data_IF_805779910514
#
_entry.id   IF_805779910514
#
_cell.length_a   1.000
_cell.length_b   1.000
_cell.length_c   1.000
_cell.angle_alpha   90.00
_cell.angle_beta   90.00
_cell.angle_gamma   90.00
#
_symmetry.space_group_name_H-M   'P 1'
#
loop_
_entity.id
_entity.type
_entity.pdbx_description
1 polymer ?
#
# COMPACT_ATOMS: atom_id res chain seq x y z
N UNK A 1 40.05 3.90 17.44
CA UNK A 1 40.14 3.02 16.12
C UNK A 1 39.04 2.13 15.91
N UNK A 2 37.83 2.02 16.14
CA UNK A 2 36.79 1.08 15.75
C UNK A 2 36.89 0.40 14.31
N UNK A 3 37.87 -0.65 14.15
CA UNK A 3 37.82 -1.52 12.86
C UNK A 3 36.34 -2.13 12.45
N UNK A 4 36.31 -1.91 10.94
CA UNK A 4 35.08 -2.16 10.91
C UNK A 4 34.68 -3.59 10.43
N UNK A 5 33.78 -4.10 11.06
CA UNK A 5 33.43 -5.38 10.66
C UNK A 5 33.11 -5.73 9.35
N UNK A 6 34.17 -6.37 8.54
CA UNK A 6 33.79 -7.12 7.21
C UNK A 6 32.43 -8.01 7.12
N UNK A 7 31.13 -7.86 6.39
CA UNK A 7 30.00 -8.13 6.26
C UNK A 7 30.55 -9.54 5.79
N UNK A 8 30.38 -10.40 5.88
CA UNK A 8 30.53 -11.77 5.53
C UNK A 8 29.72 -12.12 4.10
N UNK A 9 29.98 -12.92 3.21
CA UNK A 9 29.09 -12.98 2.11
C UNK A 9 27.52 -13.23 2.54
N UNK A 10 26.24 -12.19 2.35
CA UNK A 10 25.04 -12.86 2.20
C UNK A 10 24.67 -14.21 1.42
N UNK A 11 23.98 -14.97 2.39
CA UNK A 11 23.57 -16.46 1.90
C UNK A 11 22.67 -15.95 0.56
N UNK A 12 22.92 -15.89 -0.91
CA UNK A 12 21.80 -16.11 -1.76
C UNK A 12 20.28 -17.06 -1.40
N UNK A 13 19.47 -16.07 -0.39
CA UNK A 13 18.23 -17.07 -0.77
C UNK A 13 17.53 -17.28 -1.85
N UNK A 14 18.30 -18.72 -1.98
CA UNK A 14 17.15 -19.29 -2.78
C UNK A 14 15.64 -19.80 -3.07
N UNK A 15 14.84 -18.91 -4.18
CA UNK A 15 13.19 -18.99 -4.13
C UNK A 15 13.12 -20.10 -4.77
N UNK A 16 12.08 -20.97 -4.34
CA UNK A 16 11.63 -22.22 -5.06
C UNK A 16 9.75 -21.89 -5.59
N UNK A 17 10.03 -22.46 -6.53
CA UNK A 17 8.12 -21.86 -7.12
C UNK A 17 7.64 -23.08 -7.66
N UNK A 18 6.26 -23.47 -7.71
CA UNK A 18 5.62 -24.35 -8.49
C UNK A 18 5.28 -23.58 -9.58
N UNK A 19 6.08 -24.84 -10.75
CA UNK A 19 6.86 -24.43 -11.69
C UNK A 19 5.85 -24.31 -12.69
N UNK A 20 4.40 -25.06 -12.31
CA UNK A 20 3.52 -25.16 -13.19
C UNK A 20 2.33 -23.93 -13.53
N UNK A 21 2.27 -23.08 -11.77
CA UNK A 21 1.60 -22.37 -11.71
C UNK A 21 2.78 -20.36 -11.94
N UNK A 22 4.05 -20.66 -12.07
CA UNK A 22 4.92 -19.94 -12.61
C UNK A 22 4.90 -19.77 -13.88
N UNK A 23 4.59 -20.45 -14.84
CA UNK A 23 5.10 -20.82 -16.30
C UNK A 23 3.54 -20.42 -16.74
N UNK A 24 2.12 -20.85 -16.06
CA UNK A 24 1.36 -19.40 -15.93
C UNK A 24 0.76 -18.02 -16.13
N UNK A 25 1.46 -17.62 -15.29
CA UNK A 25 1.86 -16.89 -14.75
C UNK A 25 2.43 -15.76 -15.82
N UNK A 26 3.88 -16.23 -16.11
CA UNK A 26 4.43 -15.76 -17.16
C UNK A 26 3.85 -15.49 -18.78
N UNK A 27 2.97 -17.00 -18.85
CA UNK A 27 2.37 -16.90 -19.88
C UNK A 27 1.22 -15.75 -19.85
N UNK A 28 0.84 -15.27 -19.08
CA UNK A 28 -0.62 -14.53 -18.99
C UNK A 28 -0.04 -12.92 -19.23
N UNK A 29 1.45 -12.48 -18.22
CA UNK A 29 2.17 -11.65 -18.25
C UNK A 29 2.57 -11.31 -19.57
N UNK A 30 3.09 -12.30 -20.02
CA UNK A 30 3.63 -12.09 -21.83
C UNK A 30 2.70 -11.23 -22.65
N UNK A 31 1.65 -11.84 -22.34
CA UNK A 31 0.27 -11.19 -23.26
C UNK A 31 -0.77 -10.36 -22.69
N UNK A 32 -0.13 -9.46 -21.82
CA UNK A 32 -0.57 -8.33 -21.21
C UNK A 32 -0.71 -6.89 -21.99
N UNK A 33 -1.68 -6.05 -22.15
CA UNK A 33 -1.56 -5.40 -23.05
C UNK A 33 -1.61 -3.89 -22.30
N UNK A 34 -0.78 -3.21 -23.11
CA UNK A 34 -0.56 -1.44 -22.50
C UNK A 34 -1.35 -1.12 -21.78
N UNK A 35 -2.60 -1.09 -22.01
CA UNK A 35 -4.26 -0.46 -21.38
C UNK A 35 -4.28 -1.56 -19.98
N UNK A 36 -3.93 -2.51 -19.78
CA UNK A 36 -4.17 -3.07 -18.75
C UNK A 36 -2.81 -2.61 -17.82
N UNK A 37 -1.73 -2.62 -18.14
CA UNK A 37 -0.87 -1.70 -17.35
C UNK A 37 -1.16 -0.27 -16.85
N UNK A 38 -2.18 0.30 -17.34
CA UNK A 38 -2.77 1.71 -16.84
C UNK A 38 -2.85 2.11 -15.28
N UNK A 39 -2.49 0.74 -14.30
CA UNK A 39 -2.52 0.94 -12.84
C UNK A 39 -3.55 1.20 -12.34
N UNK A 40 -3.35 1.43 -11.07
CA UNK A 40 -4.75 1.62 -9.98
C UNK A 40 -4.95 2.85 -10.05
N UNK A 41 -5.83 3.43 -10.33
CA UNK A 41 -6.23 5.09 -9.93
C UNK A 41 -7.24 5.20 -8.16
N UNK A 42 -6.44 5.81 -7.70
CA UNK A 42 -7.02 5.86 -6.45
C UNK A 42 -7.91 7.12 -5.88
N UNK A 43 -8.78 7.03 -4.96
CA UNK A 43 -9.39 8.24 -4.46
C UNK A 43 -9.12 9.76 -4.86
N UNK A 44 -10.13 10.59 -4.67
CA UNK A 44 -9.88 12.37 -4.33
C UNK A 44 -9.70 12.18 -3.16
N UNK A 45 -8.41 12.75 -3.17
CA UNK A 45 -7.20 12.97 -1.97
C UNK A 45 -8.20 14.04 -0.93
N UNK A 46 -8.42 14.96 -1.78
CA UNK A 46 -9.07 16.17 -0.70
C UNK A 46 -10.93 15.77 -0.52
N UNK A 47 -11.47 14.95 -1.01
CA UNK A 47 -12.45 14.29 -0.73
C UNK A 47 -12.76 13.50 0.21
N UNK A 48 -11.58 12.58 0.14
CA UNK A 48 -11.04 11.59 1.16
C UNK A 48 -10.97 12.52 2.63
N UNK A 49 -9.56 13.68 2.86
CA UNK A 49 -9.93 14.22 3.58
C UNK A 49 -10.90 14.90 4.32
N UNK A 50 -11.61 15.22 3.34
CA UNK A 50 -13.12 16.18 3.88
C UNK A 50 -13.57 15.05 4.99
N UNK A 51 -13.84 13.72 4.57
CA UNK A 51 -14.52 12.73 5.01
C UNK A 51 -13.95 11.88 6.27
N UNK A 52 -12.55 11.64 5.96
CA UNK A 52 -11.80 11.34 7.40
C UNK A 52 -11.36 12.18 8.47
N UNK A 53 -10.77 13.12 8.26
CA UNK A 53 -10.56 14.28 8.96
C UNK A 53 -11.44 15.66 9.42
N UNK A 54 -12.40 15.69 8.41
CA UNK A 54 -12.98 17.27 8.02
C UNK A 54 -11.96 18.20 7.42
N UNK A 55 -11.51 17.79 6.71
CA UNK A 55 -10.24 18.89 6.11
C UNK A 55 -9.49 18.27 5.42
N UNK A 56 -8.23 19.21 4.60
CA UNK A 56 -6.69 19.10 4.10
C UNK A 56 -7.27 18.58 2.92
N UNK A 57 -5.46 18.70 2.07
CA UNK A 57 -5.49 18.41 0.79
C UNK A 57 -6.13 18.96 -0.44
N UNK A 58 -6.70 20.35 0.02
CA UNK A 58 -7.21 21.05 -0.84
C UNK A 58 -7.14 21.53 -2.29
N UNK A 59 -5.61 21.27 -1.82
CA UNK A 59 -4.74 21.06 -3.66
C UNK A 59 -5.33 20.07 -4.52
N UNK A 60 -5.83 18.61 -4.05
CA UNK A 60 -5.52 17.67 -4.58
C UNK A 60 -7.14 17.39 -5.05
N UNK A 61 -7.58 17.74 -5.37
CA UNK A 61 -9.30 17.64 -6.27
C UNK A 61 -9.57 16.52 -7.06
N UNK A 62 -8.24 15.90 -8.03
CA UNK A 62 -8.68 14.85 -8.53
C UNK A 62 -8.25 13.66 -8.36
N UNK A 63 -8.49 12.48 -8.62
CA UNK A 63 -8.48 11.23 -8.78
C UNK A 63 -6.68 11.13 -9.34
N UNK A 64 -5.92 10.00 -8.76
CA UNK A 64 -4.75 10.01 -9.33
C UNK A 64 -4.02 8.86 -9.91
N UNK A 65 -3.49 8.63 -10.21
CA UNK A 65 -2.79 7.59 -10.52
C UNK A 65 -1.17 8.01 -9.90
N UNK A 66 -0.69 6.25 -10.40
CA UNK A 66 0.75 6.21 -9.44
C UNK A 66 1.96 7.59 -10.19
N UNK A 67 1.48 7.74 -11.49
CA UNK A 67 2.71 8.88 -11.43
C UNK A 67 1.97 10.42 -11.18
N UNK A 68 1.20 10.55 -10.97
CA UNK A 68 0.41 12.03 -10.67
C UNK A 68 0.50 12.19 -9.14
N UNK A 69 0.27 10.92 -8.30
CA UNK A 69 0.70 10.70 -6.89
C UNK A 69 2.56 11.08 -7.13
N UNK A 70 3.57 10.42 -7.80
CA UNK A 70 4.84 10.47 -7.40
C UNK A 70 5.14 12.17 -7.97
N UNK A 71 4.29 12.68 -8.48
CA UNK A 71 4.64 14.30 -8.79
C UNK A 71 4.18 15.34 -7.73
N UNK A 72 2.91 14.60 -6.77
CA UNK A 72 1.97 15.61 -6.22
C UNK A 72 2.99 15.43 -4.76
N UNK A 73 3.97 14.25 -4.47
CA UNK A 73 4.66 14.22 -3.53
C UNK A 73 5.83 14.73 -3.30
N UNK A 74 6.90 15.05 -4.90
CA UNK A 74 7.49 15.70 -5.13
C UNK A 74 7.56 17.59 -4.25
N UNK A 75 5.97 18.27 -4.65
CA UNK A 75 5.98 19.28 -4.46
C UNK A 75 5.08 19.32 -2.67
N UNK A 76 4.86 18.23 -2.27
CA UNK A 76 4.56 18.41 -1.32
C UNK A 76 5.25 18.34 -0.13
N UNK A 77 5.20 19.51 1.18
CA UNK A 77 6.53 19.50 1.87
C UNK A 77 6.06 19.04 3.00
N UNK A 78 4.88 18.53 3.52
CA UNK A 78 4.54 17.77 4.92
C UNK A 78 4.36 16.82 5.07
N UNK A 79 4.82 15.72 6.22
CA UNK A 79 5.25 14.44 5.61
C UNK A 79 3.78 13.41 6.19
N UNK A 80 3.18 14.80 6.81
CA UNK A 80 1.56 14.45 7.08
C UNK A 80 1.15 14.70 5.80
N UNK A 81 1.09 15.07 4.96
CA UNK A 81 0.12 15.64 3.53
C UNK A 81 1.05 14.25 2.82
N UNK A 82 1.82 14.18 2.47
CA UNK A 82 2.41 13.25 1.71
C UNK A 82 2.04 11.97 2.07
N UNK A 83 2.05 11.41 3.76
CA UNK A 83 1.26 10.10 3.74
C UNK A 83 -0.76 10.06 3.53
N UNK A 84 -0.91 11.53 3.69
CA UNK A 84 -2.30 11.39 3.65
C UNK A 84 -2.86 11.37 2.34
N UNK A 85 -1.93 11.51 1.39
CA UNK A 85 -1.90 11.28 -0.62
C UNK A 85 -1.80 10.01 -0.77
N UNK A 86 -0.73 8.91 0.15
CA UNK A 86 -0.61 7.65 -0.50
C UNK A 86 -1.60 6.62 0.18
N UNK A 87 -2.17 7.38 1.23
CA UNK A 87 -2.92 6.74 2.28
C UNK A 87 -4.82 6.34 1.34
N UNK A 88 -4.56 7.92 0.95
CA UNK A 88 -6.34 8.31 0.08
C UNK A 88 -6.16 7.35 -0.94
N UNK A 89 -4.79 7.68 -1.84
CA UNK A 89 -4.93 6.58 -3.26
C UNK A 89 -5.15 5.46 -2.85
N UNK A 90 -4.80 4.65 -1.60
CA UNK A 90 -4.28 3.35 -1.21
C UNK A 90 -5.83 2.68 -1.48
N UNK A 91 -6.76 3.83 -0.53
CA UNK A 91 -8.03 3.42 -0.42
C UNK A 91 -8.37 3.14 1.06
N UNK A 92 -7.71 4.09 2.05
CA UNK A 92 -7.67 3.83 3.34
C UNK A 92 -8.97 3.93 3.77
N UNK A 93 -9.85 3.10 4.16
CA UNK A 93 -11.24 3.06 4.90
C UNK A 93 -11.40 4.69 5.83
N UNK A 94 -12.17 5.44 5.37
CA UNK A 94 -12.50 6.79 6.38
C UNK A 94 -12.10 6.70 8.19
N UNK A 95 -12.54 5.52 8.77
CA UNK A 95 -12.96 5.28 9.67
C UNK A 95 -11.46 4.46 10.55
N UNK A 96 -10.85 3.84 9.76
CA UNK A 96 -9.26 4.03 9.87
C UNK A 96 -8.43 4.49 9.92
N UNK A 97 -8.27 5.57 9.34
CA UNK A 97 -7.78 7.14 8.79
C UNK A 97 -8.72 7.95 10.20
N UNK A 98 -9.62 7.81 10.73
CA UNK A 98 -10.05 8.30 11.94
C UNK A 98 -8.77 8.18 12.97
N UNK A 99 -8.56 6.65 13.17
CA UNK A 99 -8.42 5.91 14.20
C UNK A 99 -6.76 6.36 13.99
N UNK A 100 -6.18 6.38 13.22
CA UNK A 100 -4.39 6.56 12.74
C UNK A 100 -4.31 8.25 12.86
N UNK A 101 -4.83 8.49 12.32
CA UNK A 101 -4.56 10.35 12.61
C UNK A 101 -5.22 11.45 13.71
N UNK A 102 -6.11 10.71 14.47
CA UNK A 102 -6.47 11.25 15.50
C UNK A 102 -5.09 12.02 16.54
N UNK A 103 -3.56 10.94 16.04
CA UNK A 103 -3.03 11.10 17.62
C UNK A 103 -1.68 11.93 16.24
N UNK A 104 -1.50 13.17 16.65
CA UNK A 104 -0.65 14.02 15.55
C UNK A 104 1.06 13.55 15.96
N UNK A 105 1.02 13.70 17.05
CA UNK A 105 2.21 13.03 17.70
C UNK A 105 3.13 11.79 17.22
N UNK A 106 2.56 11.07 16.55
CA UNK A 106 2.96 9.57 16.49
C UNK A 106 4.20 9.22 15.53
N UNK A 107 4.81 8.69 16.64
CA UNK A 107 6.14 8.21 15.88
C UNK A 107 6.17 8.02 14.49
N UNK A 108 5.06 7.45 13.66
CA UNK A 108 5.45 6.87 12.50
C UNK A 108 5.50 8.18 11.52
N UNK A 109 4.85 9.44 11.64
CA UNK A 109 5.40 10.60 10.96
C UNK A 109 7.07 10.36 10.67
N UNK A 110 8.09 10.73 12.13
CA UNK A 110 9.31 10.76 11.63
C UNK A 110 9.69 9.73 11.19
N UNK A 111 8.95 8.22 10.72
CA UNK A 111 9.58 7.70 10.05
C UNK A 111 9.20 7.52 8.34
N UNK A 112 8.10 8.43 8.39
CA UNK A 112 7.81 9.23 7.04
C UNK A 112 8.97 10.08 6.51
N UNK A 113 9.59 10.93 7.55
CA UNK A 113 10.70 11.69 6.99
C UNK A 113 12.02 10.67 6.96
N UNK A 114 12.91 9.60 7.59
CA UNK A 114 13.72 8.94 7.31
C UNK A 114 13.39 8.20 6.10
N UNK A 115 12.25 8.04 5.51
CA UNK A 115 12.20 6.98 4.53
C UNK A 115 12.65 8.43 3.22
N UNK A 116 11.98 9.49 3.36
CA UNK A 116 11.52 10.41 2.33
C UNK A 116 12.92 11.01 1.81
N UNK A 117 13.99 11.16 3.30
CA UNK A 117 15.33 11.35 3.10
C UNK A 117 16.68 10.45 3.02
N UNK A 118 15.83 9.27 2.86
CA UNK A 118 16.92 8.13 2.22
C UNK A 118 17.97 7.37 3.27
N UNK A 119 17.11 7.42 4.96
CA UNK A 119 17.69 7.46 5.93
C UNK A 119 17.72 5.79 5.91
N UNK A 120 16.85 5.42 5.37
CA UNK A 120 15.53 4.24 5.66
C UNK A 120 15.92 3.38 4.32
N UNK A 121 16.05 1.91 3.74
CA UNK A 121 16.15 1.09 3.16
C UNK A 121 14.36 0.77 3.03
N UNK A 122 13.77 0.01 2.17
CA UNK A 122 12.40 -0.47 2.57
C UNK A 122 12.45 -1.78 3.28
N UNK A 123 13.26 -2.36 3.68
CA UNK A 123 13.24 -3.27 5.07
C UNK A 123 13.23 -3.21 5.91
N UNK A 124 13.88 -2.29 6.66
CA UNK A 124 14.22 -0.74 7.48
C UNK A 124 13.13 -0.45 7.94
N UNK A 125 12.60 0.20 6.73
CA UNK A 125 11.50 1.11 7.09
C UNK A 125 10.36 -0.14 7.43
N UNK A 126 10.04 -1.33 6.70
CA UNK A 126 9.10 -2.24 7.35
C UNK A 126 9.28 -2.96 8.62
N UNK A 127 10.66 -2.84 9.07
CA UNK A 127 10.69 -3.44 10.63
C UNK A 127 10.30 -2.47 11.30
N UNK A 128 10.39 -1.35 10.78
CA UNK A 128 10.40 -0.15 12.14
C UNK A 128 8.34 -0.05 12.38
N UNK A 129 7.97 0.25 11.30
CA UNK A 129 7.09 0.24 10.99
C UNK A 129 6.04 -0.95 11.65
N UNK A 130 6.55 -1.96 11.36
CA UNK A 130 6.07 -3.16 12.29
C UNK A 130 6.33 -3.03 13.53
N UNK A 131 7.14 -2.69 14.20
CA UNK A 131 7.54 -2.62 15.21
C UNK A 131 6.35 -1.69 15.85
N UNK A 132 6.28 -0.58 15.31
CA UNK A 132 5.79 0.48 15.86
C UNK A 132 3.94 -0.21 16.16
N UNK A 133 3.26 -0.92 15.21
CA UNK A 133 2.52 -1.48 15.36
C UNK A 133 2.02 -2.23 16.22
N UNK A 134 3.04 -3.20 16.71
CA UNK A 134 3.16 -4.27 18.07
C UNK A 134 3.44 -3.54 19.23
N UNK A 135 4.35 -2.14 19.43
CA UNK A 135 4.14 -1.68 20.60
C UNK A 135 2.82 -1.17 20.78
N UNK A 136 2.19 -1.24 21.96
CA UNK A 136 0.90 -0.57 22.88
C UNK A 136 1.43 0.64 23.66
N UNK A 137 1.50 1.96 22.76
CA UNK A 137 1.54 3.10 23.79
C UNK A 137 -0.06 4.15 24.49
N UNK A 138 -0.40 3.06 25.31
CA UNK A 138 -2.28 3.94 25.73
C UNK A 138 -2.83 3.34 25.01
N UNK A 139 -3.15 2.37 23.74
CA UNK A 139 -3.93 2.13 22.82
C UNK A 139 -3.63 0.22 22.73
N UNK A 140 -4.50 -0.66 22.39
CA UNK A 140 -4.02 -2.03 22.11
C UNK A 140 -3.02 -2.03 20.66
N UNK A 141 -2.62 -1.06 19.83
CA UNK A 141 -1.88 -1.23 18.56
C UNK A 141 -0.90 0.33 19.02
N UNK A 142 0.10 0.35 18.65
CA UNK A 142 1.02 1.82 18.27
C UNK A 142 0.47 2.48 16.97
N UNK A 143 -0.19 1.50 15.64
CA UNK A 143 -0.58 1.96 14.67
C UNK A 143 -2.33 1.54 14.32
N UNK A 144 -3.20 2.38 15.03
CA UNK A 144 -4.41 1.76 14.99
C UNK A 144 -4.82 2.18 13.17
N UNK A 145 -5.35 1.02 13.11
CA UNK A 145 -6.63 1.56 11.81
C UNK A 145 -5.30 1.12 10.44
N UNK A 146 -3.82 1.22 10.64
CA UNK A 146 -2.80 0.86 9.76
C UNK A 146 -1.70 -0.14 10.02
N UNK A 147 -2.86 -1.22 9.11
CA UNK A 147 -1.81 -2.34 8.70
C UNK A 147 -0.78 -2.77 7.98
N UNK A 148 -0.22 -4.06 7.70
CA UNK A 148 0.99 -4.34 6.68
C UNK A 148 0.68 -3.11 5.43
N UNK A 149 -1.05 -4.25 4.80
CA UNK A 149 -0.84 -3.23 3.34
C UNK A 149 -0.80 -2.28 3.07
N UNK A 150 -1.26 -0.69 4.12
CA UNK A 150 -1.09 0.88 4.44
C UNK A 150 0.41 0.81 4.50
N UNK A 151 1.42 0.40 5.31
CA UNK A 151 2.49 0.83 5.53
C UNK A 151 3.49 0.41 4.28
N UNK A 152 3.87 -0.42 3.75
CA UNK A 152 4.25 -1.22 2.33
C UNK A 152 3.96 -0.56 1.81
N UNK A 153 2.69 0.51 1.23
CA UNK A 153 2.29 1.71 -0.10
C UNK A 153 3.27 2.77 0.38
N UNK A 154 3.23 3.37 2.01
CA UNK A 154 4.19 4.46 2.24
C UNK A 154 5.66 4.10 1.77
N UNK A 155 6.20 2.75 2.53
CA UNK A 155 7.43 2.32 2.06
C UNK A 155 7.59 2.47 0.52
N UNK A 156 6.48 1.72 -0.27
CA UNK A 156 6.99 2.01 -2.59
C UNK A 156 7.04 3.37 -2.57
N UNK A 157 5.58 4.27 -1.85
CA UNK A 157 6.28 5.71 -2.42
C UNK A 157 6.74 6.57 -2.32
N UNK A 158 6.97 6.29 -0.71
CA UNK A 158 8.08 7.26 -0.01
C UNK A 158 9.33 7.45 0.58
N UNK A 159 10.41 6.09 0.31
CA UNK A 159 11.38 5.49 0.48
C UNK A 159 12.12 6.27 -0.77
N UNK A 160 13.09 6.87 0.11
CA UNK A 160 13.90 7.39 -1.63
C UNK A 160 15.52 6.95 -1.06
N UNK A 161 15.82 5.61 -1.64
CA UNK A 161 16.46 5.33 -1.54
C UNK A 161 16.95 3.65 -2.72
N UNK A 162 18.32 3.40 -3.05
CA UNK A 162 18.79 2.37 -4.22
C UNK A 162 17.45 1.02 -4.11
N UNK A 163 17.21 0.57 -3.13
CA UNK A 163 16.24 -0.54 -2.61
C UNK A 163 14.60 -0.25 -2.81
N UNK A 164 14.27 0.51 -3.36
CA UNK A 164 12.47 0.77 -2.96
C UNK A 164 11.88 -0.91 -2.74
N UNK A 165 11.14 -0.71 -1.96
CA UNK A 165 10.31 -1.99 -1.67
C UNK A 165 8.98 -1.88 -2.12
N UNK A 166 7.89 -3.26 -2.66
CA UNK A 166 7.34 -3.28 -3.20
C UNK A 166 5.81 -3.03 -2.12
N UNK A 167 4.55 -3.21 -3.31
CA UNK A 167 3.43 -3.03 -2.53
C UNK A 167 2.68 -4.65 -2.10
N UNK A 168 2.87 -5.46 -0.56
CA UNK A 168 2.42 -5.99 -0.35
C UNK A 168 0.94 -5.93 0.59
N UNK A 169 0.56 -6.12 -0.47
CA UNK A 169 -1.30 -6.38 -0.18
C UNK A 169 -1.98 -7.70 -0.39
N UNK A 170 -3.35 -7.89 0.11
CA UNK A 170 -4.10 -9.13 0.02
C UNK A 170 -3.60 -9.99 -1.40
N UNK A 171 -3.43 -8.73 -2.52
CA UNK A 171 -3.51 -9.98 -3.74
C UNK A 171 -1.72 -9.64 -3.93
N UNK A 172 -0.91 -9.19 -3.72
CA UNK A 172 -0.02 -9.55 -4.09
C UNK A 172 0.61 -10.72 -3.18
N UNK A 173 0.66 -10.36 -1.88
CA UNK A 173 0.87 -11.68 -1.19
C UNK A 173 0.55 -12.99 -1.17
N UNK A 174 -0.99 -12.94 -1.79
CA UNK A 174 -1.98 -14.37 -2.09
C UNK A 174 -1.04 -14.72 -3.40
N UNK A 175 -0.61 -13.85 -4.33
CA UNK A 175 -0.09 -14.19 -5.58
C UNK A 175 1.38 -14.82 -5.37
N UNK A 176 1.78 -13.74 -4.77
CA UNK A 176 3.30 -14.48 -4.00
C UNK A 176 3.32 -15.76 -3.22
N UNK A 177 2.35 -16.20 -1.98
CA UNK A 177 2.65 -17.88 -2.16
C UNK A 177 1.95 -18.41 -2.99
N UNK A 178 1.11 -18.22 -3.68
CA UNK A 178 0.67 -19.37 -4.79
C UNK A 178 1.65 -19.46 -5.56
N UNK A 179 2.42 -18.87 -6.37
CA UNK A 179 3.89 -18.76 -7.02
C UNK A 179 5.04 -19.72 -6.22
N UNK A 180 4.98 -19.44 -5.02
CA UNK A 180 6.15 -20.43 -3.91
C UNK A 180 5.46 -21.37 -3.87
N UNK A 181 3.96 -21.92 -3.64
CA UNK A 181 3.88 -22.80 -3.04
C UNK A 181 3.97 -23.02 -1.42
N UNK A 182 4.14 -21.93 -0.82
CA UNK A 182 4.44 -21.98 0.48
C UNK A 182 3.93 -20.26 1.29
N UNK A 183 3.82 -20.37 2.49
CA UNK A 183 3.67 -18.96 2.90
C UNK A 183 5.43 -18.14 3.10
N UNK A 184 5.56 -17.17 1.76
CA UNK A 184 5.91 -16.35 2.17
C UNK A 184 5.73 -15.20 2.70
N UNK A 185 4.87 -14.62 2.70
CA UNK A 185 3.80 -13.68 3.03
C UNK A 185 2.64 -14.47 4.33
N UNK A 186 2.68 -14.29 5.22
CA UNK A 186 2.13 -14.43 5.96
C UNK A 186 0.26 -13.95 6.00
N UNK A 187 -0.62 -14.19 6.26
CA UNK A 187 -1.92 -13.88 5.33
C UNK A 187 -3.08 -14.54 6.62
N UNK A 188 -3.83 -14.06 7.09
CA UNK A 188 -5.01 -14.26 7.71
C UNK A 188 -6.57 -14.41 6.95
N UNK A 189 -7.12 -15.50 7.23
CA UNK A 189 -8.37 -15.42 6.39
C UNK A 189 -9.69 -15.24 7.64
N UNK A 190 -10.38 -14.69 6.92
CA UNK A 190 -11.63 -13.79 7.70
C UNK A 190 -12.62 -14.63 6.73
N UNK A 191 -13.52 -15.32 7.15
CA UNK A 191 -14.80 -15.67 6.60
C UNK A 191 -16.16 -14.99 7.14
N UNK A 192 -17.28 -14.73 5.83
CA UNK A 192 -18.10 -13.92 6.21
C UNK A 192 -19.45 -14.43 4.98
N UNK A 193 -20.74 -14.31 5.75
CA UNK A 193 -21.69 -14.59 4.74
C UNK A 193 -21.61 -13.24 3.66
N UNK A 194 -22.11 -13.27 2.46
CA UNK A 194 -22.20 -12.20 1.58
C UNK A 194 -24.18 -12.50 1.72
N UNK A 195 -24.68 -11.13 1.44
CA UNK A 195 -25.79 -11.38 0.98
C UNK A 195 -26.88 -12.66 0.31
N UNK A 196 -26.24 -13.16 -0.36
CA UNK A 196 -26.75 -13.95 -0.83
C UNK A 196 -26.64 -15.73 -0.25
N UNK A 197 -26.22 -15.45 0.94
CA UNK A 197 -26.23 -16.50 2.16
C UNK A 197 -25.03 -17.42 1.71
N UNK A 198 -24.08 -17.36 0.97
CA UNK A 198 -22.72 -17.96 0.81
C UNK A 198 -22.14 -17.27 1.47
N UNK A 199 -20.99 -18.55 2.02
CA UNK A 199 -19.97 -17.85 2.57
C UNK A 199 -18.99 -17.89 2.08
N UNK A 200 -18.39 -16.53 2.21
CA UNK A 200 -16.60 -15.68 1.53
C UNK A 200 -15.75 -15.99 2.38
N UNK A 201 -14.62 -16.07 1.49
CA UNK A 201 -13.20 -16.03 2.43
C UNK A 201 -12.82 -14.46 1.95
N UNK A 202 -11.91 -14.19 3.27
CA UNK A 202 -10.90 -12.97 2.37
C UNK A 202 -9.59 -13.18 3.40
N UNK A 203 -9.03 -12.27 3.02
CA UNK A 203 -7.81 -12.50 3.13
C UNK A 203 -7.03 -11.22 3.61
N UNK A 204 -6.19 -10.77 4.57
CA UNK A 204 -5.45 -10.03 4.78
C UNK A 204 -4.14 -10.26 4.90
N UNK A 205 -2.98 -9.15 4.89
CA UNK A 205 -1.82 -9.12 5.31
C UNK A 205 -1.70 -9.37 6.63
N UNK A 206 -1.07 -10.44 7.59
CA UNK A 206 -0.62 -10.23 8.63
C UNK A 206 0.00 -9.99 9.67
N UNK A 207 -0.07 -9.63 10.31
CA UNK A 207 0.80 -8.55 11.66
C UNK A 207 1.95 -9.25 11.85
N UNK A 208 1.60 -10.94 11.77
CA UNK A 208 2.83 -11.34 12.20
C UNK A 208 4.15 -11.71 11.35
N UNK A 209 3.87 -10.72 9.92
CA UNK A 209 5.37 -10.82 9.33
C UNK A 209 6.27 -10.07 9.74
N UNK A 210 7.54 -10.50 9.41
CA UNK A 210 8.68 -9.71 10.27
C UNK A 210 9.27 -9.07 8.84
N UNK A 211 10.19 -8.50 8.79
CA UNK A 211 11.17 -7.53 7.95
C UNK A 211 11.90 -8.88 6.87
N UNK A 212 12.03 -10.05 7.90
CA UNK A 212 12.29 -11.28 6.85
C UNK A 212 11.82 -11.64 5.81
N UNK A 213 10.22 -11.42 5.80
CA UNK A 213 9.22 -11.65 5.34
C UNK A 213 9.09 -11.04 4.34
N UNK A 214 8.83 -10.03 4.23
CA UNK A 214 8.82 -8.17 3.64
C UNK A 214 10.38 -8.44 2.29
N UNK A 215 11.14 -8.45 2.65
CA UNK A 215 12.30 -9.15 1.83
C UNK A 215 12.40 -10.31 1.29
N UNK A 216 12.05 -11.20 1.90
CA UNK A 216 11.51 -12.52 0.65
C UNK A 216 10.38 -12.23 -0.90
N UNK A 217 9.70 -11.54 0.21
CA UNK A 217 8.60 -11.02 -1.05
C UNK A 217 9.03 -9.91 -1.97
N UNK A 218 9.86 -9.43 -1.77
CA UNK A 218 10.53 -8.33 -2.33
C UNK A 218 11.26 -9.09 -3.04
N UNK A 219 12.32 -10.19 -2.63
CA UNK A 219 13.57 -11.03 -3.62
C UNK A 219 12.62 -11.93 -4.61
N UNK A 220 10.94 -12.13 -4.66
CA UNK A 220 10.54 -12.68 -5.52
C UNK A 220 9.76 -12.15 -6.27
N UNK A 221 9.46 -10.75 -6.01
CA UNK A 221 9.35 -9.60 -7.16
C UNK A 221 10.85 -9.62 -8.37
N UNK A 222 12.00 -9.31 -7.51
CA UNK A 222 13.23 -9.26 -8.92
C UNK A 222 13.91 -9.98 -8.81
N UNK A 223 13.54 -11.50 -8.68
CA UNK A 223 13.66 -12.98 -9.20
C UNK A 223 12.70 -12.95 -10.60
N UNK A 224 11.27 -12.21 -10.30
CA UNK A 224 10.57 -12.51 -11.49
C UNK A 224 11.04 -11.34 -12.82
N UNK A 225 11.48 -10.59 -12.15
CA UNK A 225 11.86 -9.92 -13.10
C UNK A 225 12.63 -10.53 -14.27
N UNK A 226 13.92 -11.19 -13.81
CA UNK A 226 14.78 -11.28 -14.19
C UNK A 226 14.45 -13.11 -15.24
N UNK A 227 12.89 -13.53 -14.84
CA UNK A 227 12.47 -14.26 -15.49
C UNK A 227 11.68 -13.78 -16.28
N UNK A 228 11.41 -12.71 -16.27
CA UNK A 228 9.94 -12.23 -17.80
C UNK A 228 10.98 -10.82 -18.47
N UNK A 229 10.33 -10.67 -19.45
CA UNK A 229 10.10 -9.56 -20.13
C UNK A 229 9.72 -8.25 -19.38
N UNK A 230 9.81 -8.03 -18.39
CA UNK A 230 8.67 -6.75 -17.37
C UNK A 230 10.05 -6.08 -17.28
N UNK A 231 9.53 -4.45 -17.39
CA UNK A 231 10.82 -3.98 -17.18
C UNK A 231 11.47 -3.18 -16.02
N UNK A 232 10.62 -3.63 -14.83
CA UNK A 232 10.86 -3.30 -13.80
C UNK A 232 10.04 -3.96 -12.64
N UNK A 233 10.29 -4.42 -11.00
CA UNK A 233 9.67 -5.08 -10.24
C UNK A 233 7.88 -4.11 -9.86
N UNK A 234 8.02 -2.55 -10.38
CA UNK A 234 6.83 -2.44 -10.18
C UNK A 234 5.74 -2.99 -11.31
N UNK A 235 6.23 -3.13 -12.57
CA UNK A 235 5.45 -3.73 -13.77
C UNK A 235 5.26 -5.24 -12.79
N UNK A 236 5.61 -6.17 -12.84
CA UNK A 236 5.60 -7.68 -11.80
C UNK A 236 4.80 -7.12 -11.06
N UNK A 237 4.59 -6.22 -9.67
CA UNK A 237 3.53 -6.09 -8.99
C UNK A 237 2.36 -5.89 -8.95
N UNK A 238 2.12 -5.00 -9.96
CA UNK A 238 0.81 -4.61 -10.85
C UNK A 238 0.27 -5.72 -11.45
N UNK A 239 1.68 -6.69 -11.81
CA UNK A 239 0.71 -8.06 -12.62
C UNK A 239 0.23 -9.21 -11.64
N UNK A 240 0.71 -8.92 -10.44
CA UNK A 240 0.59 -9.83 -9.29
C UNK A 240 -0.84 -9.49 -8.79
N UNK A 241 -0.76 -7.97 -8.72
CA UNK A 241 -2.09 -7.49 -8.00
C UNK A 241 -3.53 -7.32 -9.20
N UNK A 242 -2.80 -7.54 -10.88
CA UNK A 242 -3.92 -7.74 -11.72
C UNK A 242 -5.12 -6.75 -11.70
N UNK A 243 -5.85 -6.82 -12.59
CA UNK A 243 -7.21 -5.20 -12.65
C UNK A 243 -8.01 -6.46 -11.59
N UNK A 244 -8.51 -5.16 -10.80
CA UNK A 244 -9.26 -5.13 -9.62
C UNK A 244 -10.94 -5.44 -10.49
N UNK A 245 -11.66 -5.71 -9.62
CA UNK A 245 -13.04 -6.30 -10.05
C UNK A 245 -13.64 -7.18 -10.54
N UNK A 246 -12.86 -8.53 -10.63
CA UNK A 246 -13.25 -9.58 -11.13
C UNK A 246 -12.85 -9.67 -12.75
N UNK A 247 -11.90 -8.51 -13.14
CA UNK A 247 -11.29 -8.49 -14.62
C UNK A 247 -10.27 -9.01 -14.77
N UNK A 248 -9.09 -9.65 -13.98
CA UNK A 248 -7.76 -10.00 -13.78
C UNK A 248 -8.04 -11.58 -14.23
N UNK A 249 -7.54 -11.76 -15.01
CA UNK A 249 -7.11 -13.49 -15.56
C UNK A 249 -6.11 -14.03 -14.51
N UNK A 250 -5.18 -13.23 -14.38
CA UNK A 250 -4.23 -13.75 -12.82
C UNK A 250 -5.10 -13.85 -12.16
N UNK A 251 -5.41 -12.60 -10.93
CA UNK A 251 -6.95 -12.57 -10.01
C UNK A 251 -7.76 -13.96 -9.97
N UNK A 252 -8.23 -13.61 -11.03
CA UNK A 252 -9.17 -15.07 -10.93
C UNK A 252 -8.13 -16.23 -10.88
N UNK A 253 -7.43 -16.64 -11.49
CA UNK A 253 -6.71 -17.70 -11.32
C UNK A 253 -6.23 -17.69 -9.60
N UNK A 254 -5.61 -16.89 -9.13
CA UNK A 254 -5.44 -16.94 -7.44
C UNK A 254 -6.88 -17.19 -6.33
N UNK A 255 -7.86 -16.84 -7.09
CA UNK A 255 -9.19 -16.47 -6.56
C UNK A 255 -9.43 -18.70 -6.24
N UNK A 256 -8.93 -18.93 -7.45
CA UNK A 256 -9.67 -20.32 -7.63
C UNK A 256 -8.37 -21.46 -6.69
N UNK A 257 -7.08 -21.33 -7.24
CA UNK A 257 -6.00 -22.17 -6.84
C UNK A 257 -4.97 -21.52 -5.35
N UNK A 258 -5.39 -20.35 -5.17
CA UNK A 258 -5.50 -19.60 -3.55
C UNK A 258 -5.41 -21.19 -2.25
N UNK A 259 -4.98 -21.29 -1.21
CA UNK A 259 -4.90 -22.28 -0.33
C UNK A 259 -4.77 -21.56 0.92
N UNK A 260 -5.85 -22.28 1.72
CA UNK A 260 -6.00 -20.95 3.27
C UNK A 260 -4.29 -21.81 3.71
N UNK A 261 -3.76 -20.57 4.81
CA UNK A 261 -2.54 -20.27 5.09
C UNK A 261 -2.16 -21.62 5.51
N UNK A 262 -0.79 -22.14 4.54
CA UNK A 262 0.05 -23.30 4.43
C UNK A 262 0.31 -23.89 6.26
N UNK A 263 0.57 -22.21 6.85
CA UNK A 263 0.31 -22.88 8.32
C UNK A 263 -0.39 -23.71 9.14
N UNK A 264 -1.69 -23.69 8.76
CA UNK A 264 -2.57 -25.05 9.33
C UNK A 264 -3.39 -23.86 10.34
N UNK A 265 -2.78 -22.52 10.72
CA UNK A 265 -3.74 -21.68 11.45
C UNK A 265 -4.92 -20.96 10.71
N UNK A 266 -6.08 -21.43 11.26
CA UNK A 266 -7.14 -20.41 10.59
C UNK A 266 -7.42 -19.53 12.59
N UNK A 267 -6.83 -18.54 11.54
CA UNK A 267 -6.32 -17.67 13.22
C UNK A 267 -7.47 -16.58 12.85
N UNK A 268 -8.53 -16.89 13.30
CA UNK A 268 -9.90 -16.08 13.73
C UNK A 268 -10.60 -16.08 13.13
N UNK A 269 -11.93 -16.90 13.10
CA UNK A 269 -13.28 -16.39 11.93
C UNK A 269 -13.74 -15.39 13.23
N UNK A 270 -13.90 -14.16 12.20
CA UNK A 270 -14.98 -13.00 12.75
C UNK A 270 -16.32 -13.32 12.02
N UNK A 271 -16.82 -13.95 12.89
CA UNK A 271 -18.59 -13.87 12.27
C UNK A 271 -18.90 -12.37 12.93
N UNK A 272 -18.88 -11.79 11.71
CA UNK A 272 -20.01 -10.65 11.51
C UNK A 272 -20.73 -10.62 11.66
N UNK A 273 -22.12 -10.91 12.54
CA UNK A 273 -23.32 -11.10 12.57
C UNK A 273 -23.58 -9.46 12.46
N UNK A 274 -24.46 -9.31 11.14
CA UNK A 274 -25.48 -8.09 10.98
C UNK A 274 -24.80 -6.88 10.13
N UNK A 275 -24.28 -7.05 9.14
CA UNK A 275 -23.92 -5.61 8.30
C UNK A 275 -24.82 -4.45 7.90
N UNK A 276 -25.67 -3.94 8.94
CA UNK A 276 -26.69 -3.35 8.62
C UNK A 276 -25.88 -1.55 8.15
N UNK A 277 -26.57 -1.15 7.25
CA UNK A 277 -25.93 0.19 6.48
C UNK A 277 -25.04 0.53 5.42
N UNK A 278 -25.06 0.26 4.30
CA UNK A 278 -25.42 1.26 3.38
C UNK A 278 -23.92 1.24 2.66
N UNK A 279 -23.83 0.36 1.44
CA UNK A 279 -23.81 1.18 -0.28
C UNK A 279 -24.66 0.42 -0.95
N UNK A 280 -25.14 0.87 -1.94
CA UNK A 280 -26.10 0.29 -3.21
C UNK A 280 -24.98 -0.05 -3.92
N UNK A 281 -24.63 -0.99 -4.44
CA UNK A 281 -23.79 -0.95 -5.53
C UNK A 281 -24.29 -0.37 -6.98
N UNK A 282 -23.63 0.98 -7.21
CA UNK A 282 -24.43 1.95 -8.33
C UNK A 282 -22.42 1.48 -9.05
N UNK A 283 -22.84 0.96 -10.25
CA UNK A 283 -22.00 0.82 -11.29
C UNK A 283 -20.75 2.42 -10.92
N UNK A 284 -20.15 2.43 -10.76
CA UNK A 284 -19.15 3.48 -10.02
C UNK A 284 -17.33 2.87 -11.03
N UNK A 285 -17.96 3.49 -12.21
CA UNK A 285 -16.83 3.69 -13.37
C UNK A 285 -15.13 4.28 -12.39
N UNK A 286 -14.09 3.29 -12.76
CA UNK A 286 -13.48 3.49 -11.89
C UNK A 286 -13.09 5.59 -12.29
N UNK A 287 -12.43 6.06 -11.31
CA UNK A 287 -12.42 7.21 -11.80
C UNK A 287 -11.56 7.47 -12.58
N UNK A 288 -11.18 8.14 -14.21
CA UNK A 288 -10.30 8.40 -14.61
C UNK A 288 -9.40 9.51 -14.08
N UNK A 289 -8.11 9.22 -14.07
CA UNK A 289 -6.74 10.02 -13.84
C UNK A 289 -6.77 11.03 -15.15
N UNK A 290 -7.18 12.56 -14.63
CA UNK A 290 -6.88 13.60 -15.81
C UNK A 290 -5.54 13.77 -16.08
N UNK A 291 -4.41 13.04 -15.85
CA UNK A 291 -2.96 13.10 -16.20
C UNK A 291 -2.45 13.67 -17.65
N UNK A 292 -2.32 14.93 -18.03
CA UNK A 292 -2.20 15.49 -19.08
C UNK A 292 -0.85 14.56 -19.70
N UNK A 293 -1.14 13.95 -20.12
CA UNK A 293 -0.22 13.32 -21.06
C UNK A 293 0.80 13.77 -22.07
N UNK A 294 1.57 14.58 -21.47
CA UNK A 294 2.38 15.45 -22.59
C UNK A 294 2.73 16.02 -22.14
N UNK A 295 4.51 15.93 -22.76
CA UNK A 295 5.58 16.04 -21.93
C UNK A 295 5.87 17.83 -22.48
N UNK A 296 5.00 18.78 -21.86
CA UNK A 296 5.42 20.16 -21.46
C UNK A 296 5.85 20.96 -20.83
N UNK A 297 6.69 20.81 -20.22
CA UNK A 297 6.99 22.02 -19.06
C UNK A 297 5.68 22.95 -18.40
N UNK A 298 5.03 22.82 -17.31
CA UNK A 298 4.10 23.61 -16.97
C UNK A 298 5.16 24.65 -16.34
N UNK A 299 4.59 26.09 -16.91
CA UNK A 299 5.22 27.84 -16.57
C UNK A 299 3.87 27.62 -15.74
N UNK A 300 3.75 27.72 -14.73
CA UNK A 300 2.80 27.83 -13.80
C UNK A 300 3.08 29.19 -13.46
N UNK A 301 1.62 30.35 -14.36
CA UNK A 301 1.61 31.04 -13.80
C UNK A 301 1.35 31.51 -12.55
N UNK A 302 2.02 32.26 -11.88
CA UNK A 302 2.16 32.78 -10.20
C UNK A 302 0.82 33.91 -10.62
N UNK A 303 -0.16 33.11 -10.78
CA UNK A 303 -1.58 34.22 -10.39
C UNK A 303 -1.73 35.33 -9.23
N UNK A 304 -1.16 36.06 -8.86
CA UNK A 304 -1.80 36.88 -7.73
C UNK A 304 -2.88 37.45 -7.57
N UNK A 305 -3.55 36.58 -6.90
CA UNK A 305 -4.91 37.86 -6.21
C UNK A 305 -5.33 37.35 -5.15
N UNK A 306 -5.23 38.50 -3.97
CA UNK A 306 -6.09 39.25 -3.00
C UNK A 306 -6.61 37.91 -1.93
N UNK A 307 -5.97 39.07 -0.69
CA UNK A 307 -6.72 38.55 0.22
C UNK A 307 -7.81 39.02 0.40
N UNK A 308 -8.86 38.16 0.90
CA UNK A 308 -9.94 38.54 2.01
C UNK A 308 -9.94 37.78 3.19
N UNK A 309 -11.03 38.30 4.29
CA UNK A 309 -10.15 37.92 5.44
C UNK A 309 -10.96 36.39 5.90
N UNK A 310 -9.84 36.08 6.90
CA UNK A 310 -9.88 34.97 7.57
C UNK A 310 -10.84 35.08 8.63
N UNK A 311 -11.85 34.26 8.71
CA UNK A 311 -12.50 33.22 9.93
C UNK A 311 -11.50 32.38 10.68
N UNK A 312 -11.58 33.30 11.46
CA UNK A 312 -10.42 32.21 13.18
C UNK A 312 -11.34 30.33 13.67
N UNK A 313 -10.52 29.45 12.42
CA UNK A 313 -10.25 28.34 13.54
C UNK A 313 -9.38 28.48 14.34
N UNK A 314 -9.65 28.36 15.63
CA UNK A 314 -8.70 28.36 16.57
C UNK A 314 -8.21 26.92 16.76
N UNK A 315 -6.62 27.36 16.11
CA UNK A 315 -5.62 26.28 16.36
C UNK A 315 -4.97 26.78 17.57
N UNK A 316 -5.03 26.78 18.53
CA UNK A 316 -4.08 26.80 20.31
C UNK A 316 -4.53 25.48 20.88
N UNK A 317 -3.77 24.46 20.09
CA UNK A 317 -3.04 23.32 20.95
C UNK A 317 -1.82 22.87 19.99
N UNK A 318 -0.67 23.55 20.26
CA UNK A 318 0.18 23.17 19.66
C UNK A 318 1.73 24.04 20.47
N UNK A 319 1.84 23.49 22.43
CA UNK A 319 2.83 24.24 22.99
C UNK A 319 4.22 23.63 22.38
N UNK A 320 4.82 24.21 22.22
CA UNK A 320 6.36 24.02 22.59
C UNK A 320 6.48 23.42 23.86
N UNK A 321 7.17 22.41 24.07
CA UNK A 321 8.00 21.70 25.63
C UNK A 321 9.44 22.01 25.17
N UNK A 322 10.09 22.73 25.74
CA UNK A 322 11.51 22.99 26.47
C UNK A 322 11.17 22.42 27.74
#
# INVERSE_FOLDING_TARGET
>A
MFSPRTRGPQATMTIEYDEQRLNHFLSLLAKRKPHEAKGWVGAVPSAWAAKAIGGGLERWTEAMCRDCLRSALEVETSPLARAMLVLSWGGMRTRNAKLLLNDPSSPWLTLIDSMWNGDLDATAAYAEFSNLRRTSVGTPKGLPGMGPAYYTKLIFFLSRGKRTGYIMDQWTACSVNLLCGKDVVLTDVHKSWNRSGRLVEGYTVSDQNSADNYRAFNAVIEELVTRSDAADGEEIELALFDQGRGHGKWRNYVVQHRQAPYDGRLRKVIEDVDADGGEESKEHRQPSCRCRTGLSNPGWRAEKSRVLPSRSLNLKRWGTAS
#
